data_IF_301978920472
#
_entry.id   IF_301978920472
#
_cell.length_a   1.000
_cell.length_b   1.000
_cell.length_c   1.000
_cell.angle_alpha   90.00
_cell.angle_beta   90.00
_cell.angle_gamma   90.00
#
_symmetry.space_group_name_H-M   'P 1'
#
loop_
_entity.id
_entity.type
_entity.pdbx_description
1 polymer ?
#
# COMPACT_ATOMS: atom_id res chain seq x y z
N UNK A 1 -2.30 -6.95 11.26
CA UNK A 1 -3.80 -6.50 11.66
C UNK A 1 -2.92 -4.92 11.21
N UNK A 2 -3.83 -4.19 10.40
CA UNK A 2 -2.92 -2.80 10.08
C UNK A 2 -3.07 -1.57 11.16
N UNK A 3 -2.32 -0.63 10.87
CA UNK A 3 -2.52 0.94 11.60
C UNK A 3 -3.60 1.02 12.16
N UNK A 4 -4.71 1.63 10.60
CA UNK A 4 -5.98 1.82 10.85
C UNK A 4 -6.62 1.19 11.64
N UNK A 5 -6.72 -0.18 11.47
CA UNK A 5 -7.60 -1.24 12.35
C UNK A 5 -7.30 -1.10 13.77
N UNK A 6 -5.64 -1.64 14.00
CA UNK A 6 -5.52 -1.15 15.67
C UNK A 6 -6.11 0.04 16.13
N UNK A 7 -5.85 1.68 15.56
CA UNK A 7 -6.18 2.56 16.01
C UNK A 7 -8.16 2.69 16.36
N UNK A 8 -8.33 2.00 15.14
CA UNK A 8 -9.55 1.89 15.29
C UNK A 8 -10.60 0.62 15.87
N UNK A 9 -10.01 -0.37 16.35
CA UNK A 9 -10.18 -0.73 17.09
C UNK A 9 -9.92 -0.58 18.79
N UNK A 10 -9.31 0.61 19.12
CA UNK A 10 -8.94 1.08 19.99
C UNK A 10 -9.91 2.12 20.52
N UNK A 11 -10.59 2.51 19.64
CA UNK A 11 -11.34 3.66 19.46
C UNK A 11 -12.76 3.06 19.87
N UNK A 12 -13.23 2.14 18.79
CA UNK A 12 -14.59 1.41 19.28
C UNK A 12 -14.60 0.43 20.67
N UNK A 13 -13.27 0.00 21.17
CA UNK A 13 -13.34 -0.47 22.70
C UNK A 13 -13.75 0.84 23.56
N UNK A 14 -13.60 2.31 23.44
CA UNK A 14 -14.01 3.44 24.10
C UNK A 14 -14.92 3.95 23.88
N UNK A 15 -15.46 3.89 22.67
CA UNK A 15 -16.97 4.12 22.22
C UNK A 15 -17.31 2.97 21.27
N UNK A 16 -18.37 2.24 21.19
CA UNK A 16 -18.77 0.97 20.13
C UNK A 16 -19.87 2.30 19.24
N UNK A 17 -20.35 3.17 19.72
CA UNK A 17 -20.70 4.61 18.10
C UNK A 17 -19.82 5.09 17.68
N UNK A 18 -18.85 5.04 18.09
CA UNK A 18 -17.38 6.00 17.53
C UNK A 18 -18.08 5.86 15.97
N UNK A 19 -17.26 7.09 15.26
CA UNK A 19 -17.96 7.19 13.86
C UNK A 19 -16.76 6.49 12.64
N UNK A 20 -15.60 5.87 13.55
CA UNK A 20 -15.16 5.03 12.73
C UNK A 20 -15.35 3.59 12.26
N UNK A 21 -16.40 3.18 12.85
CA UNK A 21 -16.99 2.02 12.78
C UNK A 21 -17.72 1.47 11.72
N UNK A 22 -18.04 2.37 10.74
CA UNK A 22 -18.47 2.32 9.04
C UNK A 22 -17.44 2.09 8.08
N UNK A 23 -16.01 2.88 8.74
CA UNK A 23 -14.88 2.69 7.88
C UNK A 23 -14.42 1.77 8.09
N UNK A 24 -14.17 1.20 9.84
CA UNK A 24 -13.33 -0.12 10.11
C UNK A 24 -14.34 -1.21 9.39
N UNK A 25 -15.34 -1.46 9.37
CA UNK A 25 -15.84 -2.67 8.75
C UNK A 25 -16.25 -2.96 6.95
N UNK A 26 -16.31 -1.43 6.47
CA UNK A 26 -16.09 -1.43 5.34
C UNK A 26 -14.42 -1.78 5.05
N UNK A 27 -13.33 -1.58 5.45
CA UNK A 27 -12.09 -1.73 5.14
C UNK A 27 -11.86 -3.22 5.52
N UNK A 28 -12.64 -3.85 6.36
CA UNK A 28 -12.50 -5.46 6.75
C UNK A 28 -13.04 -5.89 5.91
N UNK A 29 -14.03 -5.89 5.19
CA UNK A 29 -14.86 -6.38 4.28
C UNK A 29 -14.11 -6.07 2.87
N UNK A 30 -13.51 -5.01 2.32
CA UNK A 30 -12.44 -4.70 1.15
C UNK A 30 -11.38 -5.84 0.92
N UNK A 31 -10.76 -5.76 2.34
CA UNK A 31 -9.63 -6.48 2.80
C UNK A 31 -9.59 -8.12 2.29
N UNK A 32 -10.81 -8.12 3.15
CA UNK A 32 -11.00 -10.10 2.58
C UNK A 32 -11.15 -10.31 1.15
N UNK A 33 -12.40 -9.51 0.45
CA UNK A 33 -12.36 -9.48 -1.02
C UNK A 33 -10.52 -9.45 -1.87
N UNK A 34 -10.43 -8.67 -1.39
CA UNK A 34 -8.84 -8.58 -2.12
C UNK A 34 -8.01 -9.60 -1.92
N UNK A 35 -8.34 -10.45 -0.58
CA UNK A 35 -7.45 -11.43 -0.23
C UNK A 35 -8.21 -12.83 -0.84
N UNK A 36 -9.09 -12.86 -1.10
CA UNK A 36 -9.61 -14.38 -1.55
C UNK A 36 -9.52 -13.94 -3.55
N UNK A 37 -9.55 -12.54 -3.95
CA UNK A 37 -9.31 -12.55 -5.18
C UNK A 37 -7.42 -12.99 -5.72
N UNK A 38 -6.93 -12.89 -4.77
CA UNK A 38 -5.57 -12.78 -4.84
C UNK A 38 -5.57 -14.20 -4.60
N UNK A 39 -6.09 -15.19 -3.51
CA UNK A 39 -5.31 -16.44 -3.55
C UNK A 39 -6.49 -17.21 -4.93
N UNK A 40 -7.30 -16.56 -5.37
CA UNK A 40 -8.56 -17.29 -6.61
C UNK A 40 -6.78 -17.21 -7.74
N UNK A 41 -6.04 -16.34 -8.15
CA UNK A 41 -5.13 -15.98 -9.27
C UNK A 41 -4.20 -16.75 -9.10
N UNK A 42 -3.80 -17.30 -7.67
CA UNK A 42 -2.27 -17.88 -7.15
C UNK A 42 -2.32 -19.00 -7.26
N UNK A 43 -3.82 -19.61 -7.22
CA UNK A 43 -3.86 -21.17 -7.17
C UNK A 43 -4.28 -20.93 -8.40
N UNK A 44 -4.75 -20.19 -9.20
CA UNK A 44 -4.76 -20.71 -11.04
C UNK A 44 -3.62 -20.60 -11.76
N UNK A 45 -2.42 -20.17 -11.15
CA UNK A 45 -1.42 -19.42 -11.68
C UNK A 45 -0.54 -20.80 -11.27
N UNK A 46 -0.99 -21.65 -9.86
CA UNK A 46 -0.11 -22.70 -9.57
C UNK A 46 -0.31 -23.81 -10.46
N UNK A 47 -1.61 -23.80 -11.46
CA UNK A 47 -2.16 -25.28 -11.81
C UNK A 47 -1.99 -24.63 -13.51
N UNK A 48 -1.22 -23.56 -14.08
CA UNK A 48 -1.42 -22.99 -15.09
C UNK A 48 0.03 -22.50 -15.48
N UNK A 49 1.01 -22.98 -16.04
CA UNK A 49 2.53 -22.71 -16.10
C UNK A 49 2.20 -21.50 -17.07
N UNK A 50 1.25 -20.95 -17.73
CA UNK A 50 0.74 -19.83 -19.30
C UNK A 50 0.14 -18.67 -18.59
N UNK A 51 -0.19 -18.65 -17.43
CA UNK A 51 -0.53 -17.52 -16.28
C UNK A 51 0.46 -17.00 -15.20
N UNK A 52 0.69 -15.66 -15.17
CA UNK A 52 1.57 -15.06 -14.72
C UNK A 52 0.69 -14.05 -13.66
N UNK A 53 0.90 -13.89 -12.54
CA UNK A 53 0.13 -13.56 -11.29
C UNK A 53 1.29 -12.26 -10.56
N UNK A 54 1.66 -10.69 -10.99
CA UNK A 54 1.79 -10.09 -10.10
C UNK A 54 1.28 -9.30 -9.54
N UNK A 55 1.57 -8.41 -8.60
CA UNK A 55 1.00 -7.70 -7.32
C UNK A 55 1.91 -6.75 -7.38
N UNK A 56 0.99 -5.34 -7.22
CA UNK A 56 1.83 -4.20 -7.16
C UNK A 56 1.46 -3.52 -6.14
N UNK A 57 2.22 -3.35 -5.02
CA UNK A 57 2.13 -2.19 -4.04
C UNK A 57 2.85 -1.07 -4.27
N UNK A 58 2.19 0.10 -4.10
CA UNK A 58 2.69 1.64 -3.87
C UNK A 58 2.60 2.35 -2.62
N UNK A 59 3.68 2.52 -2.25
CA UNK A 59 3.48 3.38 -0.89
C UNK A 59 4.51 4.95 -1.08
N UNK A 60 3.76 6.05 -1.03
CA UNK A 60 4.57 7.16 -0.82
C UNK A 60 5.05 7.57 0.40
N UNK A 61 6.26 7.66 1.13
CA UNK A 61 6.43 8.21 2.46
C UNK A 61 5.59 9.64 2.94
N UNK A 62 5.14 9.46 4.00
CA UNK A 62 4.73 10.99 4.86
C UNK A 62 5.57 11.37 4.75
N UNK A 63 4.78 12.70 4.65
CA UNK A 63 5.73 13.94 5.02
C UNK A 63 6.16 14.14 5.69
N UNK A 64 7.99 14.37 5.54
CA UNK A 64 9.10 13.96 6.63
C UNK A 64 8.67 15.32 7.51
N UNK A 65 8.92 15.11 8.84
CA UNK A 65 9.43 15.95 10.14
C UNK A 65 9.22 17.56 9.64
N UNK A 66 8.25 18.53 9.78
CA UNK A 66 8.82 19.89 9.88
C UNK A 66 10.05 20.31 10.36
N UNK A 67 10.99 20.68 9.58
CA UNK A 67 12.07 20.83 10.26
C UNK A 67 12.18 22.41 10.11
N UNK A 68 13.00 23.21 10.85
CA UNK A 68 13.30 24.38 10.81
C UNK A 68 13.85 25.22 9.53
N UNK A 69 14.27 24.56 8.16
CA UNK A 69 14.45 24.91 7.07
C UNK A 69 13.56 25.01 6.48
N UNK A 70 12.76 25.65 6.47
CA UNK A 70 11.13 26.40 5.96
C UNK A 70 11.61 26.86 4.17
N UNK A 71 12.50 27.17 3.79
CA UNK A 71 12.72 27.44 2.29
C UNK A 71 12.98 26.08 1.90
N UNK A 72 14.48 25.71 1.90
CA UNK A 72 15.23 24.96 0.89
C UNK A 72 14.47 22.98 1.24
N UNK A 73 13.55 23.19 2.02
CA UNK A 73 12.90 21.73 2.50
C UNK A 73 11.39 21.78 1.41
N UNK A 74 10.72 22.66 1.57
CA UNK A 74 9.63 22.95 0.26
C UNK A 74 10.23 23.12 -1.09
N UNK A 75 11.40 23.49 -1.44
CA UNK A 75 12.08 23.55 -2.65
C UNK A 75 12.31 22.28 -3.15
N UNK A 76 12.54 21.32 -2.49
CA UNK A 76 13.48 19.83 -2.60
C UNK A 76 12.66 18.70 -2.42
N UNK A 77 10.81 19.10 -1.79
CA UNK A 77 10.23 18.07 -1.95
C UNK A 77 10.34 16.41 -2.13
N UNK A 78 10.75 16.09 -1.09
CA UNK A 78 11.75 14.43 -1.20
C UNK A 78 10.85 13.89 -0.56
N UNK A 79 9.83 13.47 -1.78
CA UNK A 79 8.96 12.44 -1.68
C UNK A 79 9.50 11.48 -2.64
N UNK A 80 10.01 10.16 -1.44
CA UNK A 80 10.20 8.79 -1.92
C UNK A 80 8.81 8.32 -2.17
N UNK A 81 9.08 7.71 -3.72
CA UNK A 81 7.93 6.41 -4.08
C UNK A 81 8.46 5.54 -4.15
N UNK A 82 8.20 4.58 -3.18
CA UNK A 82 8.14 2.50 -3.02
C UNK A 82 7.20 2.26 -3.85
N UNK A 83 7.98 1.50 -4.74
CA UNK A 83 6.77 0.31 -5.63
C UNK A 83 7.13 -0.37 -5.65
N UNK A 84 6.46 -1.69 -5.09
CA UNK A 84 7.56 -3.14 -5.09
C UNK A 84 5.72 -4.08 -6.19
N UNK A 85 6.84 -4.63 -6.52
CA UNK A 85 6.04 -5.99 -7.58
C UNK A 85 6.49 -7.08 -6.68
N UNK A 86 5.34 -7.79 -6.53
CA UNK A 86 5.51 -9.06 -5.85
C UNK A 86 5.33 -10.17 -7.50
N UNK A 87 5.99 -11.40 -7.76
CA UNK A 87 5.48 -12.41 -8.79
C UNK A 87 5.34 -13.22 -7.95
N UNK A 88 3.96 -13.60 -8.12
CA UNK A 88 3.62 -14.96 -7.04
C UNK A 88 4.08 -16.55 -7.63
N UNK A 89 4.52 -16.41 -9.10
CA UNK A 89 4.49 -17.79 -9.50
C UNK A 89 6.01 -18.45 -9.03
N UNK A 90 7.13 -17.44 -9.10
CA UNK A 90 8.59 -17.54 -8.61
C UNK A 90 8.87 -17.37 -7.27
N UNK A 91 7.95 -16.41 -6.35
CA UNK A 91 7.72 -16.01 -5.01
C UNK A 91 8.92 -15.05 -4.78
N UNK A 92 9.34 -14.38 -6.03
CA UNK A 92 10.32 -12.92 -6.17
C UNK A 92 9.62 -11.78 -5.79
N UNK A 93 9.81 -10.42 -5.53
CA UNK A 93 9.74 -9.23 -5.12
C UNK A 93 10.47 -8.24 -5.42
N UNK A 94 10.36 -7.42 -6.66
CA UNK A 94 11.07 -6.18 -6.59
C UNK A 94 10.55 -5.23 -5.86
N UNK A 95 11.75 -4.17 -5.20
CA UNK A 95 11.23 -3.31 -4.42
C UNK A 95 11.72 -1.89 -5.46
N UNK A 96 11.15 -1.08 -5.93
CA UNK A 96 11.57 -0.16 -6.56
C UNK A 96 11.36 1.47 -5.52
N UNK A 97 12.55 1.85 -5.71
CA UNK A 97 12.58 3.41 -5.02
C UNK A 97 12.91 4.49 -5.97
N UNK A 98 11.96 5.50 -6.27
CA UNK A 98 12.17 7.18 -6.86
C UNK A 98 11.74 7.66 -6.15
N UNK A 99 13.39 8.73 -6.35
CA UNK A 99 12.73 10.46 -6.03
C UNK A 99 11.82 10.66 -6.58
N UNK A 100 10.97 12.08 -6.33
CA UNK A 100 10.02 12.51 -7.29
C UNK A 100 10.67 13.19 -8.53
N UNK A 101 12.00 13.90 -7.98
CA UNK A 101 12.86 14.31 -9.53
C UNK A 101 13.05 13.23 -10.37
N UNK A 102 13.11 11.97 -10.15
CA UNK A 102 13.81 10.69 -11.28
C UNK A 102 11.87 10.04 -11.87
N UNK A 103 11.01 10.49 -11.47
CA UNK A 103 9.83 9.90 -11.96
C UNK A 103 9.34 10.88 -12.80
N UNK A 104 9.52 10.86 -14.55
CA UNK A 104 8.90 11.62 -15.58
C UNK A 104 7.81 10.77 -15.77
N UNK A 105 6.56 11.77 -15.73
CA UNK A 105 5.39 11.66 -16.97
C UNK A 105 5.84 11.20 -18.19
N UNK A 106 5.73 10.38 -18.65
CA UNK A 106 6.16 9.78 -19.90
C UNK A 106 7.57 8.93 -19.90
N UNK A 107 7.34 8.33 -19.54
CA UNK A 107 8.64 7.69 -19.81
C UNK A 107 8.81 6.41 -20.40
N UNK A 108 9.09 6.74 -22.15
CA UNK A 108 9.46 5.44 -22.63
C UNK A 108 10.62 5.27 -23.02
#
# INVERSE_FOLDING_TARGET
MCDFCTKCTKKLEADPRDSCNSEFETHKRDYKLYFEIKNKYINEASNNVTVLVCEFDYAQNFAVPKLNVTSQFYKRLLWLYAFNIHIHNDRTSFMYNFMKHQAKKNAD
#
